data_IF_409926835480
#
_entry.id   IF_409926835480
#
_cell.length_a   1.000
_cell.length_b   1.000
_cell.length_c   1.000
_cell.angle_alpha   90.00
_cell.angle_beta   90.00
_cell.angle_gamma   90.00
#
_symmetry.space_group_name_H-M   'P 1'
#
loop_
_entity.id
_entity.type
_entity.pdbx_description
1 polymer ?
#
# COMPACT_ATOMS: atom_id res chain seq x y z
N UNK A 1 -23.21 -38.77 -3.23
CA UNK A 1 -23.07 -37.34 -3.63
C UNK A 1 -23.76 -36.04 -2.75
N UNK A 2 -25.37 -36.11 -1.95
CA UNK A 2 -25.60 -35.18 -1.66
C UNK A 2 -24.72 -34.48 -0.27
N UNK A 3 -24.63 -35.62 0.51
CA UNK A 3 -23.97 -35.79 1.96
C UNK A 3 -22.34 -34.34 1.42
N UNK A 4 -21.81 -34.64 0.79
CA UNK A 4 -20.52 -33.99 0.09
C UNK A 4 -20.51 -32.55 -0.31
N UNK A 5 -21.80 -32.52 -0.87
CA UNK A 5 -22.51 -31.49 -1.69
C UNK A 5 -22.78 -30.48 -0.65
N UNK A 6 -23.31 -30.67 0.63
CA UNK A 6 -24.21 -30.11 1.51
C UNK A 6 -23.20 -29.63 2.59
N UNK A 7 -21.74 -30.46 2.76
CA UNK A 7 -20.80 -30.29 3.44
C UNK A 7 -19.67 -29.20 3.07
N UNK A 8 -19.98 -29.18 1.82
CA UNK A 8 -19.00 -28.37 0.47
C UNK A 8 -19.69 -27.39 1.08
N UNK A 9 -21.34 -26.62 0.89
CA UNK A 9 -21.71 -25.59 1.13
C UNK A 9 -21.89 -24.97 2.18
N UNK A 10 -22.06 -26.15 3.20
CA UNK A 10 -21.85 -25.88 4.78
C UNK A 10 -20.69 -24.87 5.26
N UNK A 11 -19.59 -25.64 4.71
CA UNK A 11 -18.51 -24.78 4.91
C UNK A 11 -18.35 -23.59 4.10
N UNK A 12 -18.61 -23.48 2.78
CA UNK A 12 -18.34 -22.39 2.24
C UNK A 12 -19.82 -20.87 3.00
N UNK A 13 -20.95 -21.26 3.01
CA UNK A 13 -21.25 -20.44 3.89
C UNK A 13 -20.48 -20.06 5.08
N UNK A 14 -19.84 -20.81 6.21
CA UNK A 14 -19.56 -20.19 6.75
C UNK A 14 -18.30 -19.98 6.93
N UNK A 15 -17.67 -20.20 5.93
CA UNK A 15 -16.75 -19.08 5.66
C UNK A 15 -16.81 -18.04 5.23
N UNK A 16 -18.07 -17.56 4.00
CA UNK A 16 -18.63 -16.30 3.71
C UNK A 16 -18.96 -15.58 5.25
N UNK A 17 -19.94 -15.84 5.89
CA UNK A 17 -19.86 -15.47 7.46
C UNK A 17 -19.08 -15.07 7.79
N UNK A 18 -18.05 -15.92 8.36
CA UNK A 18 -16.73 -15.47 9.24
C UNK A 18 -15.98 -14.15 8.62
N UNK A 19 -16.11 -14.22 6.93
CA UNK A 19 -15.43 -13.44 6.29
C UNK A 19 -16.75 -11.74 6.31
N UNK A 20 -17.41 -11.78 7.18
CA UNK A 20 -18.31 -10.60 7.73
C UNK A 20 -17.76 -9.68 8.91
N UNK A 21 -17.06 -10.57 9.59
CA UNK A 21 -16.83 -9.85 11.00
C UNK A 21 -15.11 -9.26 10.67
N UNK A 22 -15.64 -8.01 11.28
CA UNK A 22 -14.11 -7.15 11.38
C UNK A 22 -12.96 -7.79 12.39
N UNK A 23 -13.10 -8.79 12.81
CA UNK A 23 -12.09 -9.47 13.81
C UNK A 23 -10.89 -9.86 12.76
N UNK A 24 -9.50 -9.76 12.83
CA UNK A 24 -8.56 -10.75 11.79
C UNK A 24 -8.60 -12.38 12.40
N UNK A 25 -9.10 -12.57 13.07
CA UNK A 25 -9.33 -13.84 13.64
C UNK A 25 -10.31 -14.81 12.38
N UNK A 26 -11.68 -13.98 12.79
CA UNK A 26 -12.80 -14.32 12.12
C UNK A 26 -12.25 -14.56 10.62
N UNK A 27 -11.73 -13.16 9.98
CA UNK A 27 -11.47 -13.16 9.00
C UNK A 27 -10.46 -14.57 8.01
N UNK A 28 -9.70 -14.39 8.55
CA UNK A 28 -8.17 -15.68 8.67
C UNK A 28 -9.03 -17.16 8.44
N UNK A 29 -9.56 -17.43 9.34
CA UNK A 29 -11.13 -18.52 9.33
C UNK A 29 -11.70 -18.72 8.32
N UNK A 30 -12.09 -17.70 7.76
CA UNK A 30 -13.24 -17.81 7.00
C UNK A 30 -12.60 -17.56 5.17
N UNK A 31 -11.03 -17.05 5.15
CA UNK A 31 -10.33 -17.67 4.10
C UNK A 31 -9.54 -18.80 4.01
N UNK A 32 -9.20 -19.52 5.30
CA UNK A 32 -9.10 -20.63 5.34
C UNK A 32 -10.33 -21.43 4.88
N UNK A 33 -11.00 -21.24 5.26
CA UNK A 33 -12.70 -21.91 5.13
C UNK A 33 -12.75 -21.85 3.58
N UNK A 34 -13.00 -21.06 2.74
CA UNK A 34 -12.49 -21.04 0.78
C UNK A 34 -12.00 -21.67 0.63
N UNK A 35 -10.65 -21.93 1.23
CA UNK A 35 -9.96 -23.12 0.64
C UNK A 35 -10.18 -24.56 0.84
N UNK A 36 -10.44 -25.00 2.12
CA UNK A 36 -11.47 -26.04 2.20
C UNK A 36 -12.66 -26.40 1.60
N UNK A 37 -13.63 -25.22 1.67
CA UNK A 37 -14.38 -25.59 0.55
C UNK A 37 -13.70 -25.72 -0.88
N UNK A 38 -12.97 -25.22 -1.09
CA UNK A 38 -12.20 -25.35 -3.09
C UNK A 38 -11.90 -26.86 -3.10
N UNK A 39 -11.23 -27.45 -2.08
CA UNK A 39 -10.68 -28.47 -1.90
C UNK A 39 -11.63 -29.55 -2.01
N UNK A 40 -13.14 -29.41 -1.10
CA UNK A 40 -13.92 -30.45 -1.33
C UNK A 40 -14.80 -30.69 -1.94
N UNK A 41 -14.85 -29.63 -2.69
CA UNK A 41 -15.69 -29.43 -4.19
C UNK A 41 -14.89 -30.01 -5.21
N UNK A 42 -13.43 -30.13 -5.20
CA UNK A 42 -12.82 -30.98 -6.50
C UNK A 42 -12.70 -32.19 -6.05
N UNK A 43 -11.96 -32.33 -4.66
CA UNK A 43 -12.16 -34.27 -3.84
C UNK A 43 -13.60 -34.37 -4.48
N UNK A 44 -14.84 -34.19 -3.57
CA UNK A 44 -15.58 -35.01 -3.69
C UNK A 44 -16.77 -35.33 -5.56
N UNK A 45 -16.00 -34.59 -6.43
CA UNK A 45 -16.18 -34.61 -7.98
C UNK A 45 -15.51 -35.48 -8.12
N UNK A 46 -13.89 -35.64 -7.97
CA UNK A 46 -13.02 -36.58 -8.68
C UNK A 46 -12.49 -37.69 -7.77
N UNK A 47 -12.94 -37.72 -6.55
CA UNK A 47 -12.77 -38.57 -5.59
C UNK A 47 -11.16 -39.25 -5.16
N UNK A 48 -10.21 -38.02 -5.12
CA UNK A 48 -9.09 -37.57 -5.81
C UNK A 48 -8.63 -36.58 -4.74
N UNK A 49 -7.51 -36.91 -3.99
CA UNK A 49 -6.84 -35.64 -2.60
C UNK A 49 -6.44 -34.83 -3.54
N UNK A 50 -5.51 -35.41 -4.28
CA UNK A 50 -4.43 -34.64 -5.11
C UNK A 50 -5.27 -33.19 -6.00
N UNK A 51 -6.06 -33.74 -6.56
CA UNK A 51 -7.22 -32.68 -7.23
C UNK A 51 -7.43 -31.59 -6.33
N UNK A 52 -8.21 -31.88 -4.78
CA UNK A 52 -8.65 -31.81 -4.18
C UNK A 52 -7.62 -30.22 -3.89
N UNK A 53 -6.18 -30.54 -3.15
CA UNK A 53 -5.50 -29.95 -3.16
C UNK A 53 -5.13 -28.74 -4.49
N UNK A 54 -4.78 -29.33 -5.44
CA UNK A 54 -4.74 -28.22 -6.49
C UNK A 54 -6.06 -27.35 -7.21
N UNK A 55 -7.41 -27.81 -6.42
CA UNK A 55 -8.50 -27.02 -6.29
C UNK A 55 -8.23 -25.48 -5.68
N UNK A 56 -8.09 -26.26 -4.55
CA UNK A 56 -7.65 -24.88 -3.43
C UNK A 56 -6.53 -24.00 -3.77
N UNK A 57 -4.94 -24.87 -4.38
CA UNK A 57 -4.14 -24.19 -4.64
C UNK A 57 -4.15 -23.02 -5.94
N UNK A 58 -5.15 -22.86 -6.20
CA UNK A 58 -5.37 -22.13 -7.26
C UNK A 58 -5.74 -20.83 -6.96
N UNK A 59 -6.81 -20.72 -5.92
CA UNK A 59 -6.61 -19.28 -4.97
C UNK A 59 -5.44 -18.32 -5.10
N UNK A 60 -4.13 -19.35 -4.86
CA UNK A 60 -2.81 -18.55 -4.59
C UNK A 60 -2.42 -17.80 -5.92
N UNK A 61 -3.05 -18.16 -6.68
CA UNK A 61 -2.52 -18.03 -8.17
C UNK A 61 -3.63 -17.00 -8.89
N UNK A 62 -4.66 -16.95 -8.18
CA UNK A 62 -5.42 -15.64 -8.57
C UNK A 62 -5.03 -14.55 -9.58
N UNK A 63 -3.84 -13.78 -8.14
CA UNK A 63 -2.92 -12.49 -8.68
C UNK A 63 -2.72 -12.40 -10.14
N UNK A 64 -1.98 -13.57 -10.27
CA UNK A 64 -1.48 -13.51 -11.81
C UNK A 64 -1.85 -13.27 -12.88
N UNK A 65 -3.61 -13.68 -12.85
CA UNK A 65 -4.36 -12.89 -13.31
C UNK A 65 -4.02 -11.42 -13.80
N UNK A 66 -4.45 -10.38 -12.67
CA UNK A 66 -4.08 -9.38 -12.75
C UNK A 66 -2.59 -9.01 -13.44
N UNK A 67 -1.68 -9.67 -12.60
CA UNK A 67 -0.01 -9.25 -12.53
C UNK A 67 0.02 -9.56 -14.67
N UNK A 68 -0.30 -10.41 -15.02
CA UNK A 68 -0.54 -11.18 -16.50
C UNK A 68 -1.12 -10.08 -17.27
N UNK A 69 -2.01 -9.88 -16.73
CA UNK A 69 -3.05 -8.63 -17.93
C UNK A 69 -2.72 -7.21 -17.74
N UNK A 70 -2.48 -6.99 -16.40
CA UNK A 70 -2.64 -5.66 -15.80
C UNK A 70 -1.27 -4.81 -16.17
N UNK A 71 -0.38 -5.51 -14.89
CA UNK A 71 0.75 -4.75 -14.26
C UNK A 71 1.92 -5.02 -15.13
N UNK A 72 1.52 -6.21 -16.24
CA UNK A 72 3.15 -6.85 -17.32
C UNK A 72 3.12 -5.35 -18.33
N UNK A 73 1.93 -4.91 -18.45
CA UNK A 73 1.90 -3.99 -19.57
C UNK A 73 1.93 -2.61 -19.05
N UNK A 74 2.13 -2.45 -17.71
CA UNK A 74 2.26 -1.21 -16.86
C UNK A 74 3.95 -0.43 -17.20
N UNK A 75 3.56 0.76 -17.48
CA UNK A 75 5.12 1.53 -17.46
C UNK A 75 4.95 2.69 -16.43
N UNK A 76 5.69 3.26 -15.82
CA UNK A 76 5.92 4.20 -15.09
C UNK A 76 7.08 5.26 -15.71
N UNK A 77 6.84 6.34 -15.84
CA UNK A 77 8.46 6.71 -16.17
C UNK A 77 9.39 7.02 -14.81
N UNK A 78 10.52 7.37 -15.30
CA UNK A 78 11.81 6.88 -14.66
C UNK A 78 11.94 7.90 -13.59
N UNK A 79 11.95 9.40 -14.36
CA UNK A 79 11.44 10.60 -13.30
C UNK A 79 10.29 10.60 -13.07
N UNK A 80 9.61 10.73 -11.68
CA UNK A 80 8.03 11.69 -11.45
C UNK A 80 8.93 13.29 -10.97
N UNK A 81 8.44 14.10 -11.66
CA UNK A 81 8.74 15.25 -11.30
C UNK A 81 7.26 15.89 -10.69
N UNK A 82 7.09 16.41 -9.42
CA UNK A 82 5.85 16.64 -8.95
C UNK A 82 5.45 18.37 -9.55
N UNK A 83 4.58 18.52 -9.67
CA UNK A 83 3.65 20.43 -10.27
C UNK A 83 3.00 20.28 -8.88
N UNK A 84 3.03 22.07 -9.43
CA UNK A 84 2.19 22.64 -8.23
C UNK A 84 0.53 21.77 -8.62
N UNK A 85 -0.50 21.25 -7.89
CA UNK A 85 -1.57 20.99 -8.03
C UNK A 85 -2.77 21.65 -7.15
N UNK A 86 -4.15 22.06 -8.09
CA UNK A 86 -5.11 22.25 -7.23
C UNK A 86 -5.87 21.42 -6.54
N UNK A 87 -6.59 21.05 -5.69
CA UNK A 87 -7.19 19.95 -4.55
C UNK A 87 -8.04 19.27 -5.74
N UNK A 88 -8.40 17.97 -5.28
CA UNK A 88 -9.43 17.43 -5.96
C UNK A 88 -10.56 18.30 -5.53
N UNK A 89 -11.70 17.98 -6.50
CA UNK A 89 -13.04 18.50 -5.83
C UNK A 89 -13.83 17.49 -4.99
N UNK A 90 -14.76 17.90 -3.59
CA UNK A 90 -15.29 17.30 -3.14
C UNK A 90 -15.82 16.44 -3.76
N UNK A 91 -16.18 15.96 -4.97
CA UNK A 91 -17.01 14.65 -5.41
C UNK A 91 -16.17 13.95 -5.58
N UNK A 92 -14.13 14.19 -6.05
CA UNK A 92 -13.80 13.16 -6.25
C UNK A 92 -13.26 12.55 -5.16
N UNK A 93 -13.00 13.59 -4.01
CA UNK A 93 -12.19 13.29 -2.52
C UNK A 93 -12.57 13.87 -1.77
N UNK A 94 -14.43 13.43 -1.38
CA UNK A 94 -15.16 13.72 -0.30
C UNK A 94 -14.57 14.18 0.80
N UNK A 95 -13.66 13.46 1.77
CA UNK A 95 -12.67 13.65 3.11
C UNK A 95 -11.92 14.17 2.91
N UNK A 96 -11.36 14.98 2.18
CA UNK A 96 -10.27 15.77 2.26
C UNK A 96 -10.20 16.75 2.90
N UNK A 97 -11.27 17.91 3.36
CA UNK A 97 -11.11 18.75 4.13
C UNK A 97 -11.27 18.11 5.55
N UNK A 98 -11.97 17.18 5.93
CA UNK A 98 -11.93 16.67 7.00
C UNK A 98 -10.74 16.06 7.60
N UNK A 99 -9.66 15.25 6.68
CA UNK A 99 -8.73 15.09 7.10
C UNK A 99 -7.48 16.15 7.33
N UNK A 100 -7.78 17.40 5.90
CA UNK A 100 -7.22 18.27 6.43
C UNK A 100 -7.35 19.28 7.78
N UNK A 101 -8.37 19.45 8.20
CA UNK A 101 -8.53 19.89 9.41
C UNK A 101 -7.77 19.52 10.55
N UNK A 102 -8.56 17.96 10.39
CA UNK A 102 -7.45 16.93 11.45
C UNK A 102 -5.93 17.11 11.74
N UNK A 103 -5.52 17.40 10.42
CA UNK A 103 -4.11 17.63 10.59
C UNK A 103 -3.62 18.67 10.95
N UNK A 104 -4.63 19.60 10.54
CA UNK A 104 -4.18 21.21 11.12
C UNK A 104 -4.92 21.62 12.82
N UNK A 105 -5.83 20.69 12.91
CA UNK A 105 -5.48 20.97 14.39
C UNK A 105 -4.78 19.77 15.59
N UNK A 106 -3.96 19.12 14.96
CA UNK A 106 -2.86 18.68 15.44
C UNK A 106 -1.16 19.45 15.24
N UNK A 107 -1.59 20.54 15.08
CA UNK A 107 -0.43 21.56 14.59
C UNK A 107 0.68 21.56 13.52
N UNK A 108 -0.05 21.03 12.51
CA UNK A 108 0.47 21.06 11.61
C UNK A 108 0.30 22.37 10.48
N UNK A 109 1.10 22.76 9.87
CA UNK A 109 0.64 24.02 9.07
C UNK A 109 0.73 23.28 7.43
N UNK A 110 -0.80 23.88 6.62
CA UNK A 110 -0.16 23.33 5.05
C UNK A 110 0.60 24.15 4.52
N UNK A 111 1.18 23.47 3.55
CA UNK A 111 2.82 23.82 2.67
C UNK A 111 2.49 24.11 1.60
N UNK A 112 2.12 23.07 0.91
CA UNK A 112 1.59 22.96 -0.62
C UNK A 112 0.98 21.88 -1.24
N UNK A 113 0.61 21.92 -2.22
CA UNK A 113 -0.40 20.79 -2.76
C UNK A 113 0.35 20.36 -4.34
N UNK A 114 0.88 19.43 -4.39
CA UNK A 114 1.43 18.99 -4.96
C UNK A 114 1.27 17.54 -5.97
N UNK A 115 1.68 17.19 -7.40
CA UNK A 115 0.89 15.87 -8.01
C UNK A 115 1.61 15.88 -9.60
N UNK A 116 1.35 14.69 -9.85
CA UNK A 116 1.84 14.22 -11.07
C UNK A 116 0.32 13.43 -11.82
N UNK A 117 0.41 13.89 -13.27
CA UNK A 117 -0.35 12.97 -14.02
C UNK A 117 0.08 12.11 -15.30
N UNK A 118 0.24 10.50 -15.22
CA UNK A 118 0.79 10.02 -16.41
C UNK A 118 -0.34 8.76 -16.89
N UNK A 119 -0.67 9.25 -18.09
CA UNK A 119 -1.33 8.13 -18.76
C UNK A 119 -2.57 8.04 -18.03
N UNK A 120 -3.17 7.26 -17.41
CA UNK A 120 -4.34 6.74 -16.63
C UNK A 120 -4.00 7.08 -15.37
N UNK A 121 -2.95 7.55 -14.68
CA UNK A 121 -2.20 7.58 -13.53
C UNK A 121 -2.39 8.81 -13.19
N UNK A 122 -3.23 9.35 -12.01
CA UNK A 122 -3.14 10.41 -11.33
C UNK A 122 -2.74 10.18 -10.08
N UNK A 123 -1.88 11.25 -9.06
CA UNK A 123 -1.13 11.48 -7.97
C UNK A 123 -0.97 12.88 -7.72
N UNK A 124 -2.15 12.45 -6.27
CA UNK A 124 -1.82 14.28 -5.40
C UNK A 124 -1.46 14.28 -4.21
N UNK A 125 -1.15 15.27 -3.68
CA UNK A 125 -0.35 15.30 -2.47
C UNK A 125 -0.79 16.49 -2.12
N UNK A 126 -1.19 16.21 -0.49
CA UNK A 126 -0.97 17.82 0.26
C UNK A 126 -0.56 17.67 1.01
N UNK A 127 0.85 18.40 1.23
CA UNK A 127 2.07 18.48 2.19
C UNK A 127 1.65 19.37 3.42
N UNK A 128 1.94 18.98 4.89
CA UNK A 128 1.64 19.70 5.99
C UNK A 128 3.31 19.76 6.88
N UNK A 129 3.55 20.51 7.92
CA UNK A 129 4.83 20.19 8.41
C UNK A 129 4.46 20.43 9.29
N UNK A 130 5.13 20.31 10.97
CA UNK A 130 4.88 20.74 11.99
C UNK A 130 6.51 20.59 12.02
N UNK A 131 6.54 22.23 12.72
CA UNK A 131 7.97 22.11 13.20
C UNK A 131 8.50 22.22 14.23
N UNK A 132 7.84 21.73 15.16
CA UNK A 132 8.41 21.84 16.97
C UNK A 132 8.65 19.79 16.89
N UNK A 133 8.07 19.07 16.30
CA UNK A 133 8.17 17.51 15.77
C UNK A 133 8.82 17.38 14.73
N UNK A 134 9.22 18.15 14.06
CA UNK A 134 9.81 18.12 12.86
C UNK A 134 9.45 16.53 11.85
N UNK A 135 8.32 16.95 11.94
CA UNK A 135 7.11 15.92 11.49
C UNK A 135 6.75 16.20 9.90
N UNK A 136 6.40 15.60 8.71
CA UNK A 136 6.19 16.20 7.77
C UNK A 136 4.95 14.92 7.14
N UNK A 137 3.40 15.58 7.64
CA UNK A 137 2.25 14.63 6.96
C UNK A 137 2.24 14.95 5.82
N UNK A 138 1.48 13.71 5.04
CA UNK A 138 0.88 14.01 3.66
C UNK A 138 -0.11 13.60 3.64
N UNK A 139 -1.15 14.10 3.03
CA UNK A 139 -2.43 13.24 2.33
C UNK A 139 -2.20 12.77 0.61
N UNK A 140 -1.89 11.18 0.63
CA UNK A 140 -1.66 10.60 -0.82
C UNK A 140 -2.99 10.05 -1.39
N UNK A 141 -3.93 10.99 -2.79
CA UNK A 141 -4.29 10.07 -3.31
C UNK A 141 -4.10 9.47 -4.75
N UNK A 142 -4.35 8.55 -5.07
CA UNK A 142 -3.65 7.51 -5.97
C UNK A 142 -5.20 7.28 -7.09
N UNK A 143 -4.95 7.90 -8.36
CA UNK A 143 -5.78 7.21 -9.01
C UNK A 143 -5.80 6.83 -10.32
N UNK A 144 -5.87 5.27 -10.51
CA UNK A 144 -5.66 4.63 -11.76
C UNK A 144 -7.00 4.24 -12.57
N UNK A 145 -7.46 4.61 -13.51
CA UNK A 145 -8.71 3.77 -13.89
C UNK A 145 -10.25 4.51 -13.17
N UNK A 146 -10.80 3.40 -12.91
CA UNK A 146 -11.80 3.37 -12.16
C UNK A 146 -11.72 2.77 -10.86
N UNK A 147 -10.38 2.91 -10.19
CA UNK A 147 -9.93 2.76 -8.74
C UNK A 147 -9.05 4.29 -8.23
N UNK A 148 -9.56 4.35 -7.01
CA UNK A 148 -9.00 5.58 -6.41
C UNK A 148 -9.15 5.19 -4.95
N UNK A 149 -7.79 5.63 -4.71
CA UNK A 149 -7.84 5.39 -2.84
C UNK A 149 -7.00 5.81 -2.44
N UNK A 150 -6.80 6.47 -1.19
CA UNK A 150 -5.97 7.59 -0.84
C UNK A 150 -5.52 7.17 0.17
N UNK A 151 -4.43 7.69 1.08
CA UNK A 151 -3.53 7.22 2.50
C UNK A 151 -2.94 8.13 3.20
N UNK A 152 -2.80 8.17 3.95
CA UNK A 152 -1.80 9.19 5.08
C UNK A 152 -0.48 8.53 5.64
N UNK A 153 0.08 9.55 5.00
CA UNK A 153 1.91 8.90 5.74
C UNK A 153 2.35 10.34 6.35
N UNK A 154 3.06 9.98 7.94
CA UNK A 154 4.08 10.77 8.60
C UNK A 154 5.02 10.32 8.00
N UNK A 155 6.24 11.48 8.46
CA UNK A 155 7.60 11.38 8.35
C UNK A 155 8.78 11.87 9.01
N UNK A 156 9.65 11.64 9.38
CA UNK A 156 10.84 12.48 10.02
C UNK A 156 11.89 12.03 9.14
N UNK A 157 12.78 13.09 8.28
CA UNK A 157 14.15 12.71 8.16
C UNK A 157 15.23 13.19 9.02
N UNK A 158 15.72 12.28 9.24
CA UNK A 158 17.65 12.22 10.63
C UNK A 158 18.07 13.00 10.02
N UNK A 159 19.19 13.57 10.41
CA UNK A 159 20.72 14.03 10.07
C UNK A 159 21.50 12.88 8.75
N UNK A 160 21.21 11.91 9.21
CA UNK A 160 22.09 11.03 8.76
C UNK A 160 21.83 10.44 7.58
N UNK A 161 20.18 10.82 7.19
CA UNK A 161 19.84 10.39 6.26
C UNK A 161 18.69 9.42 6.35
N UNK A 162 18.72 8.92 7.58
CA UNK A 162 17.18 7.54 7.58
C UNK A 162 15.73 8.70 7.35
N UNK A 163 14.87 8.03 6.51
CA UNK A 163 13.73 8.14 6.60
C UNK A 163 12.33 7.70 7.15
N UNK A 164 12.35 8.02 8.88
CA UNK A 164 11.15 7.34 9.62
C UNK A 164 9.92 7.46 8.83
N UNK A 165 9.13 7.02 8.64
CA UNK A 165 7.64 6.60 8.07
C UNK A 165 6.86 5.63 8.72
N UNK A 166 5.69 6.56 8.73
CA UNK A 166 4.15 5.81 9.72
C UNK A 166 3.48 5.68 8.42
N UNK A 167 2.37 5.34 8.04
CA UNK A 167 1.28 5.21 6.75
C UNK A 167 0.73 3.97 7.39
N UNK A 168 -0.63 4.34 6.49
CA UNK A 168 -2.16 3.30 6.52
C UNK A 168 -2.24 3.08 5.33
N UNK A 169 -0.70 2.66 4.40
CA UNK A 169 -1.19 2.71 2.56
C UNK A 169 -2.06 1.01 2.77
N UNK A 170 -3.28 1.05 2.23
CA UNK A 170 -3.75 0.09 2.05
C UNK A 170 -3.46 -1.57 1.24
N UNK A 171 -2.94 -1.16 0.16
CA UNK A 171 -2.12 -2.36 -0.75
C UNK A 171 -0.80 -3.09 -0.30
N UNK A 172 -0.91 -4.38 -1.12
CA UNK A 172 0.71 -4.80 -0.67
C UNK A 172 1.70 -3.56 -1.09
N UNK A 173 2.91 -3.78 -1.01
CA UNK A 173 4.16 -3.02 -1.71
C UNK A 173 4.63 -3.69 -3.07
N UNK A 174 3.93 -2.79 -4.43
CA UNK A 174 4.65 -2.79 -5.54
C UNK A 174 5.81 -2.72 -5.55
N UNK A 175 7.09 -2.44 -4.49
CA UNK A 175 8.23 -2.22 -5.11
C UNK A 175 9.06 -2.36 -3.88
N UNK A 176 10.26 -3.05 -3.66
CA UNK A 176 10.97 -2.63 -2.54
C UNK A 176 11.08 -1.62 -2.12
N UNK A 177 11.34 -1.66 -0.66
CA UNK A 177 11.36 -0.15 0.45
C UNK A 177 13.13 0.02 -0.28
N UNK A 178 13.57 1.58 -0.32
CA UNK A 178 14.94 2.14 -0.01
C UNK A 178 15.55 1.40 1.18
N UNK A 179 17.04 1.08 1.31
CA UNK A 179 17.54 1.06 2.84
C UNK A 179 17.30 1.96 3.20
N UNK A 180 17.27 3.09 3.63
CA UNK A 180 17.02 4.54 4.15
C UNK A 180 15.36 4.42 4.58
N UNK A 181 14.48 3.95 4.02
CA UNK A 181 13.52 4.35 4.87
C UNK A 181 13.50 3.04 6.07
N UNK A 182 12.42 3.42 7.16
CA UNK A 182 12.39 3.05 8.23
C UNK A 182 10.55 3.19 8.58
N UNK A 183 10.05 1.76 8.11
CA UNK A 183 8.52 1.99 8.30
C UNK A 183 7.66 0.84 9.37
N UNK A 184 7.15 2.12 9.88
CA UNK A 184 5.99 1.80 10.51
C UNK A 184 4.05 1.51 9.65
N UNK A 185 4.42 0.31 9.55
CA UNK A 185 3.05 0.44 9.01
C UNK A 185 1.55 0.06 9.88
N UNK A 186 0.66 0.26 9.74
CA UNK A 186 -0.58 1.11 10.22
C UNK A 186 -2.17 0.64 9.68
N UNK A 187 -3.09 0.16 10.59
CA UNK A 187 -3.98 -0.47 9.34
C UNK A 187 -4.72 0.92 8.85
N UNK A 188 -5.41 0.61 8.04
CA UNK A 188 -6.55 1.70 6.84
C UNK A 188 -7.44 2.89 8.05
N UNK A 189 -7.46 1.66 8.93
CA UNK A 189 -9.06 2.62 9.48
C UNK A 189 -8.66 3.45 10.60
N UNK A 190 -7.14 3.76 10.69
CA UNK A 190 -6.65 4.41 11.63
C UNK A 190 -6.95 6.20 11.30
N UNK A 191 -7.42 7.00 11.98
CA UNK A 191 -7.70 8.24 12.17
C UNK A 191 -6.20 9.14 12.31
N UNK A 192 -5.98 10.26 11.77
CA UNK A 192 -4.91 10.93 11.58
C UNK A 192 -4.18 10.73 12.99
N UNK A 193 -4.75 11.28 14.07
CA UNK A 193 -4.37 11.17 15.30
C UNK A 193 -3.38 10.21 15.79
N UNK A 194 -4.46 9.19 15.68
CA UNK A 194 -3.82 7.79 15.92
C UNK A 194 -2.21 7.25 14.77
N UNK A 195 -2.29 8.06 14.02
CA UNK A 195 -1.19 7.26 13.35
C UNK A 195 -0.14 8.35 13.65
N UNK A 196 -0.38 9.40 13.90
CA UNK A 196 0.75 10.78 14.38
C UNK A 196 1.29 9.92 15.63
N UNK A 197 0.17 9.87 16.80
CA UNK A 197 0.61 9.06 18.00
C UNK A 197 1.56 7.66 18.02
N UNK A 198 1.04 7.13 17.25
CA UNK A 198 1.72 6.04 16.57
C UNK A 198 3.21 6.26 15.73
N UNK A 199 3.28 7.17 15.08
CA UNK A 199 4.45 8.19 14.48
C UNK A 199 5.72 8.50 15.56
N UNK A 200 5.21 8.96 16.41
CA UNK A 200 5.74 9.40 18.06
C UNK A 200 6.49 8.26 18.65
N UNK A 201 5.92 7.16 18.95
CA UNK A 201 5.81 6.10 19.42
C UNK A 201 6.78 5.52 18.64
N UNK A 202 6.88 5.28 17.55
CA UNK A 202 7.80 4.16 16.86
C UNK A 202 9.25 5.34 16.57
N UNK A 203 9.01 6.43 16.37
CA UNK A 203 10.63 7.45 16.94
C UNK A 203 11.25 7.08 18.13
N UNK A 204 10.46 7.22 19.26
CA UNK A 204 10.72 6.84 20.86
C UNK A 204 11.19 5.53 21.04
N UNK A 205 10.27 3.97 20.43
CA UNK A 205 11.02 3.01 20.87
C UNK A 205 12.48 2.91 19.69
N UNK A 206 12.48 3.95 19.05
CA UNK A 206 14.07 3.66 18.18
C UNK A 206 15.41 4.84 18.58
N UNK A 207 14.89 5.74 20.22
CA UNK A 207 15.61 6.55 20.59
C UNK A 207 15.70 7.42 19.20
N UNK A 208 14.96 7.95 18.81
CA UNK A 208 15.37 9.42 17.45
C UNK A 208 14.63 10.61 18.76
N UNK A 209 15.28 11.38 18.55
CA UNK A 209 15.32 12.78 19.57
C UNK A 209 14.72 14.05 18.24
N UNK A 210 14.15 14.32 18.49
CA UNK A 210 13.94 15.30 17.78
C UNK A 210 15.42 16.14 17.30
N UNK A 211 16.04 16.58 18.03
CA UNK A 211 17.16 17.22 18.18
C UNK A 211 17.96 16.27 16.86
N UNK A 212 17.57 15.00 16.27
CA UNK A 212 19.22 14.45 15.31
C UNK A 212 17.98 14.57 14.16
N UNK A 213 16.58 14.66 14.25
CA UNK A 213 16.38 15.07 12.95
C UNK A 213 15.89 16.58 12.56
N UNK A 214 15.82 16.92 10.95
CA UNK A 214 16.46 17.87 10.00
C UNK A 214 15.35 18.74 10.19
N UNK A 215 15.64 19.78 9.88
CA UNK A 215 14.68 20.96 9.76
C UNK A 215 13.88 20.80 8.38
N UNK A 216 13.07 20.86 8.15
CA UNK A 216 12.64 21.04 6.39
C UNK A 216 12.50 22.67 6.22
N UNK A 217 12.65 22.86 5.15
CA UNK A 217 11.73 24.37 4.95
C UNK A 217 10.69 23.83 3.77
N UNK A 218 9.96 25.02 3.48
CA UNK A 218 9.01 24.17 2.78
C UNK A 218 9.56 24.44 1.13
N UNK A 219 10.07 24.39 0.28
CA UNK A 219 10.86 24.28 -0.84
C UNK A 219 11.60 22.92 -1.20
N UNK A 220 12.29 22.76 0.23
CA UNK A 220 13.11 20.78 0.28
C UNK A 220 11.96 20.42 0.49
N UNK A 221 10.71 19.99 0.97
CA UNK A 221 9.55 18.93 1.20
C UNK A 221 9.46 18.57 -0.58
N UNK A 222 9.08 19.13 -1.48
CA UNK A 222 8.86 18.75 -2.37
C UNK A 222 9.88 17.78 -3.50
N UNK A 223 11.17 18.78 -3.44
CA UNK A 223 12.42 18.30 -3.68
C UNK A 223 12.74 16.98 -3.02
N UNK A 224 12.64 16.69 -1.85
CA UNK A 224 12.45 15.63 -0.99
C UNK A 224 11.71 14.25 -1.45
N UNK A 225 10.52 14.60 -1.70
CA UNK A 225 9.79 13.66 -2.23
C UNK A 225 10.22 13.33 -3.74
N UNK A 226 10.67 14.15 -4.72
CA UNK A 226 10.62 13.82 -5.64
C UNK A 226 12.30 12.58 -6.22
N UNK A 227 12.86 13.22 -4.62
CA UNK A 227 13.92 12.33 -4.83
C UNK A 227 14.00 10.81 -4.25
N UNK A 228 13.16 11.15 -3.32
CA UNK A 228 12.73 9.59 -2.73
C UNK A 228 12.05 8.78 -3.58
N UNK A 229 11.13 9.48 -4.55
CA UNK A 229 10.73 8.52 -5.55
C UNK A 229 11.28 8.38 -6.47
N UNK A 230 12.58 8.98 -7.55
CA UNK A 230 13.49 8.49 -8.17
C UNK A 230 14.18 7.52 -7.05
N UNK A 231 14.71 7.70 -6.20
CA UNK A 231 15.86 6.78 -5.48
C UNK A 231 14.81 5.39 -5.32
N UNK A 232 13.54 5.24 -4.88
CA UNK A 232 12.94 4.02 -4.96
C UNK A 232 12.58 3.33 -6.66
N UNK A 233 12.85 4.21 -7.30
CA UNK A 233 12.60 3.67 -9.02
C UNK A 233 13.93 3.39 -9.03
N UNK A 234 15.25 4.13 -8.74
CA UNK A 234 16.42 3.45 -9.18
C UNK A 234 16.74 2.25 -8.46
N UNK A 235 16.57 1.93 -7.33
CA UNK A 235 16.16 0.94 -6.03
C UNK A 235 16.00 0.11 -7.04
N UNK A 236 14.54 0.04 -7.21
CA UNK A 236 13.80 -0.70 -8.04
C UNK A 236 14.60 -1.81 -9.38
N UNK A 237 15.23 -1.19 -10.08
CA UNK A 237 15.91 -1.24 -11.14
C UNK A 237 17.22 -1.82 -10.98
N UNK A 238 17.60 -1.53 -9.67
CA UNK A 238 19.42 -1.92 -9.48
C UNK A 238 18.60 -3.50 -9.02
N UNK A 239 17.75 -3.76 -7.88
CA UNK A 239 16.83 -4.87 -7.26
C UNK A 239 16.40 -6.20 -8.33
N UNK A 240 16.35 -5.36 -10.17
CA UNK A 240 15.66 -6.38 -10.52
C UNK A 240 14.07 -6.46 -10.28
N UNK A 241 13.61 -5.77 -9.83
CA UNK A 241 12.57 -5.79 -9.79
C UNK A 241 11.67 -4.79 -10.93
N UNK A 242 12.34 -3.71 -11.16
CA UNK A 242 12.17 -3.10 -12.35
C UNK A 242 13.08 -3.34 -13.65
N UNK A 243 12.68 -3.03 -14.78
CA UNK A 243 13.85 -2.86 -15.99
C UNK A 243 13.32 -1.92 -16.81
N UNK A 244 14.27 -1.43 -17.13
CA UNK A 244 14.62 -0.17 -18.35
C UNK A 244 13.45 -0.38 -19.59
N UNK A 245 12.63 0.68 -19.98
CA UNK A 245 12.02 0.35 -21.56
C UNK A 245 12.73 1.34 -22.13
N UNK A 246 11.77 1.30 -23.49
CA UNK A 246 11.95 2.61 -24.35
C UNK A 246 11.49 3.68 -23.96
N UNK A 247 11.91 5.16 -24.04
CA UNK A 247 11.43 6.27 -23.85
C UNK A 247 11.50 6.53 -22.63
N UNK A 248 12.30 6.29 -21.55
CA UNK A 248 12.97 6.65 -19.83
C UNK A 248 11.65 6.14 -19.14
N UNK A 249 10.98 5.04 -19.75
CA UNK A 249 10.32 4.43 -18.83
C UNK A 249 10.69 3.26 -18.14
N UNK A 250 9.87 2.91 -17.38
CA UNK A 250 10.60 1.67 -16.61
C UNK A 250 9.18 0.20 -16.72
N UNK A 251 9.26 -1.00 -16.55
CA UNK A 251 8.54 -1.66 -16.21
C UNK A 251 8.69 -2.69 -15.40
N UNK A 252 7.67 -3.68 -15.19
CA UNK A 252 7.95 -4.83 -13.71
C UNK A 252 8.78 -5.79 -14.70
N UNK A 253 9.91 -6.31 -14.23
CA UNK A 253 10.13 -7.71 -14.95
C UNK A 253 9.86 -8.81 -14.49
N UNK A 254 10.17 -10.29 -14.96
CA UNK A 254 9.64 -11.38 -15.02
C UNK A 254 9.86 -11.53 -13.03
N UNK A 255 10.99 -11.18 -12.91
CA UNK A 255 11.65 -11.10 -10.79
C UNK A 255 10.51 -10.17 -10.36
N UNK A 256 10.47 -9.51 -10.76
CA UNK A 256 9.17 -8.48 -10.60
C UNK A 256 7.91 -8.89 -10.07
N UNK A 257 7.18 -9.19 -10.85
CA UNK A 257 6.24 -10.07 -11.18
C UNK A 257 5.79 -11.01 -9.96
N UNK A 258 6.98 -11.94 -10.37
CA UNK A 258 6.86 -13.19 -8.77
C UNK A 258 7.30 -12.14 -7.48
N UNK A 259 7.89 -11.33 -7.57
CA UNK A 259 8.14 -10.56 -6.07
C UNK A 259 7.04 -9.98 -5.80
N UNK A 260 6.05 -9.36 -6.75
CA UNK A 260 4.51 -9.00 -6.43
C UNK A 260 3.33 -9.88 -5.95
N UNK A 261 3.69 -11.37 -6.60
CA UNK A 261 2.62 -12.29 -6.30
C UNK A 261 3.36 -13.33 -4.74
N UNK A 262 4.36 -12.71 -4.78
CA UNK A 262 5.03 -12.95 -3.29
C UNK A 262 4.24 -11.91 -1.98
N UNK A 263 4.45 -11.05 -2.40
CA UNK A 263 4.17 -9.52 -1.38
C UNK A 263 2.54 -10.14 -1.28
N UNK A 264 1.64 -10.53 -2.70
CA UNK A 264 0.20 -11.06 -1.85
C UNK A 264 0.45 -11.99 -1.29
N UNK A 265 0.82 -12.62 -1.66
CA UNK A 265 0.78 -14.15 -0.56
C UNK A 265 0.97 -13.40 0.87
N UNK A 266 2.26 -12.53 1.20
CA UNK A 266 2.36 -12.75 2.36
C UNK A 266 1.36 -11.34 3.38
N UNK A 267 0.79 -10.73 2.46
CA UNK A 267 -0.80 -9.83 2.84
C UNK A 267 -1.68 -10.42 3.41
N UNK A 268 -2.26 -12.11 2.32
CA UNK A 268 -3.15 -12.68 2.46
C UNK A 268 -2.85 -13.57 3.98
N UNK A 269 -1.26 -13.58 4.35
CA UNK A 269 -1.32 -14.42 5.65
C UNK A 269 -1.35 -13.38 6.76
N UNK A 270 -0.91 -11.50 6.69
CA UNK A 270 -1.78 -10.54 7.49
C UNK A 270 -2.85 -10.34 7.97
N UNK A 271 -3.97 -10.78 6.93
CA UNK A 271 -5.06 -10.62 7.13
C UNK A 271 -5.62 -10.64 8.39
#
# INVERSE_FOLDING_TARGET
MLFGLFLTLGVAVLSVALRSYQTSLAQKLGALGILIASFLAVYFITGNAAWGVAGAATWLFLPWLEILTRIRTLRLPKEKRLRPKSPPSTSLFPALDEISREIENEGFAHVNDAGWDWEDYRQFFRLFYKTDDRAQATICLNEQHDLSFYYLRISSRSKDGLIWTTWNYPLSYGLKLTPQFRINRQRPDQTFWQLYQSHREFLRHHSVETSALDSLDDERMQTDIENDLREQIAHNVRAGVLKSAANDVVKYSWRGMIYLWCQFLIDLVRL
#
